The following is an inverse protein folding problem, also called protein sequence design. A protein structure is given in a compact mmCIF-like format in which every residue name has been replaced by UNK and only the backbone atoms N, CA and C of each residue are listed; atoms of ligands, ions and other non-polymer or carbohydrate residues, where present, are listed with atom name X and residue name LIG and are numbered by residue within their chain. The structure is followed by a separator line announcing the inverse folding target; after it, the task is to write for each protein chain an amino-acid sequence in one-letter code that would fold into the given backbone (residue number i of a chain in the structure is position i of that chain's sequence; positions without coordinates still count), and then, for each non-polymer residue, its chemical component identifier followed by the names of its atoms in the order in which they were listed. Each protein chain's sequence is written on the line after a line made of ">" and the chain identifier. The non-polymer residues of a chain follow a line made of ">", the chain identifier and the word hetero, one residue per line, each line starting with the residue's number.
data_IF_872689373690
#
_entry.id   IF_872689373690
#
_cell.length_a   1.000
_cell.length_b   1.000
_cell.length_c   1.000
_cell.angle_alpha   90.00
_cell.angle_beta   90.00
_cell.angle_gamma   90.00
#
_symmetry.space_group_name_H-M   'P 1'
#
loop_
_entity.id
_entity.type
_entity.pdbx_description
1 polymer ?
#
# COMPACT_ATOMS: atom_id res chain seq x y z
N UNK A 1 -4.58 -60.12 -0.43
CA UNK A 1 -4.42 -61.03 -1.88
C UNK A 1 -3.63 -60.34 -3.53
N UNK A 2 -3.02 -60.35 -3.26
CA UNK A 2 -1.98 -60.82 -4.25
C UNK A 2 -2.18 -60.51 -5.58
N UNK A 3 -1.70 -60.22 -6.52
CA UNK A 3 0.27 -59.94 -6.57
C UNK A 3 0.51 -59.56 -7.97
N UNK A 4 1.48 -58.63 -8.21
CA UNK A 4 2.73 -58.69 -8.89
C UNK A 4 3.45 -57.37 -8.85
N UNK A 5 4.64 -56.82 -8.73
CA UNK A 5 6.08 -57.22 -8.38
C UNK A 5 6.24 -57.94 -10.11
N UNK A 6 7.30 -58.02 -10.21
CA UNK A 6 9.03 -57.09 -10.45
C UNK A 6 9.68 -56.90 -11.90
N UNK A 7 10.10 -55.67 -12.07
CA UNK A 7 11.58 -55.46 -12.92
C UNK A 7 12.16 -54.75 -13.41
N UNK A 8 13.14 -53.76 -13.44
CA UNK A 8 14.87 -54.50 -12.43
C UNK A 8 15.62 -53.24 -13.06
N UNK A 9 16.34 -53.57 -11.99
CA UNK A 9 17.58 -52.25 -11.53
C UNK A 9 18.22 -52.20 -12.49
N UNK A 10 19.38 -51.61 -12.29
CA UNK A 10 20.45 -51.44 -13.09
C UNK A 10 21.00 -49.80 -13.51
N UNK A 11 22.60 -49.01 -12.49
CA UNK A 11 23.33 -49.84 -11.78
C UNK A 11 24.07 -48.68 -11.64
N UNK A 12 24.86 -48.48 -11.14
CA UNK A 12 26.35 -48.12 -10.38
C UNK A 12 26.83 -47.32 -9.65
N UNK A 13 26.56 -48.06 -8.09
CA UNK A 13 27.91 -47.64 -7.18
C UNK A 13 29.32 -46.73 -7.11
N UNK A 14 29.67 -46.24 -6.29
CA UNK A 14 30.77 -46.08 -6.11
C UNK A 14 30.98 -46.07 -4.26
N UNK A 15 31.48 -46.66 -4.02
CA UNK A 15 32.80 -46.91 -2.69
C UNK A 15 32.60 -46.12 -1.40
N UNK A 16 32.32 -47.01 -0.09
CA UNK A 16 32.84 -46.94 0.96
C UNK A 16 33.99 -46.76 1.44
N UNK A 17 34.33 -46.02 2.56
CA UNK A 17 35.26 -46.75 3.45
C UNK A 17 35.65 -45.21 4.62
N UNK A 18 35.33 -45.02 5.76
CA UNK A 18 35.93 -44.92 6.79
C UNK A 18 37.10 -44.47 7.43
N UNK A 19 36.91 -43.26 8.11
CA UNK A 19 37.46 -43.60 9.74
C UNK A 19 37.06 -42.40 10.32
N UNK A 20 36.98 -42.66 12.18
CA UNK A 20 36.70 -41.81 12.80
C UNK A 20 38.22 -41.37 13.51
N UNK A 21 38.24 -39.99 14.03
CA UNK A 21 38.36 -39.30 15.41
C UNK A 21 39.08 -37.88 15.58
N UNK A 22 38.73 -37.06 16.27
CA UNK A 22 38.76 -35.75 16.46
C UNK A 22 38.25 -34.87 17.41
N UNK A 23 38.00 -34.94 18.34
CA UNK A 23 37.12 -33.70 19.58
C UNK A 23 38.12 -32.99 19.21
N UNK A 24 37.28 -31.21 19.29
CA UNK A 24 37.45 -30.46 20.05
C UNK A 24 36.33 -29.30 19.92
N UNK A 25 35.22 -29.40 21.00
CA UNK A 25 34.51 -28.12 21.73
C UNK A 25 34.87 -27.61 22.08
N UNK A 26 35.19 -26.13 21.58
CA UNK A 26 35.65 -24.53 22.20
C UNK A 26 34.16 -24.02 22.47
N UNK A 27 33.82 -23.52 23.36
CA UNK A 27 32.45 -22.82 23.49
C UNK A 27 32.42 -21.38 22.79
N UNK A 28 32.14 -21.60 21.67
CA UNK A 28 31.91 -20.22 21.08
C UNK A 28 31.23 -19.26 22.11
N UNK A 29 32.20 -18.47 22.27
CA UNK A 29 31.23 -17.29 23.39
C UNK A 29 30.26 -16.33 22.31
N UNK A 30 29.37 -17.10 22.06
CA UNK A 30 28.30 -16.40 21.87
C UNK A 30 27.84 -14.60 22.71
N UNK A 31 28.49 -14.12 21.85
CA UNK A 31 28.34 -12.20 22.36
C UNK A 31 26.94 -12.41 22.80
N UNK A 32 26.12 -12.62 23.24
CA UNK A 32 24.97 -12.25 24.28
C UNK A 32 24.23 -10.53 23.76
N UNK A 33 24.13 -10.24 22.69
CA UNK A 33 23.30 -9.39 22.19
C UNK A 33 22.22 -9.36 23.15
N UNK A 34 22.54 -8.77 24.04
CA UNK A 34 20.91 -8.36 24.91
C UNK A 34 19.73 -8.21 23.71
N UNK A 35 18.94 -8.50 23.48
CA UNK A 35 17.86 -7.74 23.28
C UNK A 35 17.81 -6.03 23.78
N UNK A 36 17.82 -4.85 22.88
CA UNK A 36 17.04 -4.25 23.71
C UNK A 36 15.87 -4.32 24.71
N UNK A 37 15.85 -4.21 25.51
CA UNK A 37 14.62 -3.90 27.05
C UNK A 37 14.31 -2.52 26.52
N UNK A 38 13.68 -2.22 25.71
CA UNK A 38 12.83 -1.44 25.14
C UNK A 38 11.37 -1.49 24.47
N UNK A 39 10.65 -1.08 25.16
CA UNK A 39 8.56 -1.76 24.40
C UNK A 39 8.98 -1.01 23.31
N UNK A 40 8.92 -1.79 22.26
CA UNK A 40 8.74 -1.32 20.52
C UNK A 40 7.52 -1.40 20.31
N UNK A 41 7.18 -0.28 19.25
CA UNK A 41 5.64 -0.29 18.73
C UNK A 41 5.44 -1.40 17.44
N UNK A 42 4.70 -2.34 17.91
CA UNK A 42 3.99 -3.29 16.71
C UNK A 42 3.21 -2.50 15.54
N UNK A 43 3.73 -2.39 14.71
CA UNK A 43 2.99 -1.92 13.69
C UNK A 43 1.85 -2.76 12.26
N UNK A 44 0.79 -2.14 12.12
CA UNK A 44 0.72 -3.41 10.65
C UNK A 44 -0.28 -2.29 9.92
N UNK A 45 0.26 -2.19 8.81
CA UNK A 45 0.60 -1.74 7.88
C UNK A 45 0.09 -2.55 6.32
N UNK A 46 -0.94 -1.47 5.29
CA UNK A 46 -1.36 -2.21 4.26
C UNK A 46 -0.43 -2.72 3.29
N UNK A 47 -0.33 -4.02 2.56
CA UNK A 47 0.80 -4.73 1.63
C UNK A 47 1.04 -3.49 1.02
N UNK A 48 0.86 -2.67 -0.07
CA UNK A 48 1.10 -1.67 -0.53
C UNK A 48 2.46 -1.27 -0.54
N UNK A 49 2.16 -0.48 0.97
CA UNK A 49 3.51 0.05 1.47
C UNK A 49 4.89 -0.74 1.86
N UNK A 50 4.61 -1.92 2.33
CA UNK A 50 5.49 -2.53 2.56
C UNK A 50 6.35 -3.47 1.00
N UNK A 51 4.89 -3.39 0.11
CA UNK A 51 5.19 -4.14 -1.69
C UNK A 51 6.21 -3.30 -2.42
N UNK A 52 6.20 -1.83 -2.06
CA UNK A 52 6.71 -0.27 -2.38
C UNK A 52 8.10 -0.51 -1.91
N UNK A 53 8.43 -1.18 -0.80
CA UNK A 53 9.86 -1.05 -0.13
C UNK A 53 9.82 0.16 0.99
N UNK A 54 8.30 1.17 0.72
CA UNK A 54 8.30 2.63 1.67
C UNK A 54 8.57 2.38 2.91
N UNK A 55 7.20 1.62 3.38
CA UNK A 55 7.33 1.39 4.92
C UNK A 55 8.30 0.68 5.71
N UNK A 56 9.07 -0.37 5.27
CA UNK A 56 10.37 -1.21 5.45
C UNK A 56 11.41 -0.17 5.80
N UNK A 57 11.39 0.78 4.97
CA UNK A 57 12.79 1.84 5.13
C UNK A 57 12.44 2.95 5.94
N UNK A 58 11.01 3.65 5.86
CA UNK A 58 10.82 3.99 7.11
C UNK A 58 10.79 3.91 8.43
N UNK A 59 10.10 2.74 8.37
CA UNK A 59 10.24 1.87 9.95
C UNK A 59 11.55 1.48 10.46
N UNK A 60 12.52 1.00 9.31
CA UNK A 60 14.26 0.90 10.03
C UNK A 60 14.60 2.79 10.50
N UNK A 61 14.14 3.67 9.58
CA UNK A 61 14.69 5.17 10.05
C UNK A 61 14.11 5.48 11.34
N UNK A 62 12.85 5.05 11.41
CA UNK A 62 12.67 6.02 13.13
C UNK A 62 12.35 5.10 13.86
N UNK A 63 13.31 3.52 13.67
CA UNK A 63 13.69 2.64 15.03
C UNK A 63 15.02 3.27 15.50
N UNK A 64 15.75 3.72 14.01
CA UNK A 64 16.99 4.43 15.08
C UNK A 64 16.65 5.71 15.33
N UNK A 65 16.44 6.83 14.83
CA UNK A 65 15.57 7.39 15.60
C UNK A 65 15.30 7.73 16.71
N UNK A 66 14.09 7.07 16.92
CA UNK A 66 13.88 7.18 18.56
C UNK A 66 14.49 5.88 19.28
N UNK A 67 15.35 5.39 18.91
CA UNK A 67 16.28 4.20 19.73
C UNK A 67 15.01 3.17 20.19
N UNK A 68 13.93 3.01 19.56
CA UNK A 68 12.77 2.37 19.99
C UNK A 68 12.37 0.93 18.56
N UNK A 69 11.85 -0.26 18.82
CA UNK A 69 11.79 -1.34 18.12
C UNK A 69 10.70 -0.65 17.21
N UNK A 70 10.60 -0.62 16.14
CA UNK A 70 9.71 -0.78 15.27
C UNK A 70 9.40 -2.01 14.20
N UNK A 71 8.48 -2.68 14.71
CA UNK A 71 8.50 -3.93 14.11
C UNK A 71 6.93 -4.54 13.37
N UNK A 72 7.20 -4.30 12.12
CA UNK A 72 5.98 -5.12 11.30
C UNK A 72 5.25 -6.09 11.91
N UNK A 73 4.18 -6.35 12.23
CA UNK A 73 3.53 -7.36 12.85
C UNK A 73 2.32 -8.17 11.78
N UNK A 74 1.90 -7.52 10.58
CA UNK A 74 1.08 -7.43 9.68
C UNK A 74 0.90 -6.21 8.64
N UNK A 75 0.97 -7.52 7.61
CA UNK A 75 1.10 -6.69 5.92
C UNK A 75 0.63 -7.23 4.84
N UNK A 76 -0.80 -6.77 5.19
CA UNK A 76 -1.73 -7.35 4.34
C UNK A 76 -3.22 -6.38 3.71
N UNK A 77 -4.26 -6.68 2.73
CA UNK A 77 -5.53 -5.76 2.74
C UNK A 77 -6.03 -5.40 4.32
N UNK A 78 -6.92 -4.26 3.58
CA UNK A 78 -7.22 -3.52 4.84
C UNK A 78 -7.52 -5.28 6.15
N UNK A 79 -8.47 -6.18 5.68
CA UNK A 79 -9.52 -7.01 6.37
C UNK A 79 -8.11 -7.84 7.07
N UNK A 80 -6.97 -8.00 6.59
CA UNK A 80 -5.94 -8.56 7.64
C UNK A 80 -5.36 -8.00 8.50
N UNK A 81 -5.15 -6.14 8.52
CA UNK A 81 -4.43 -5.17 8.98
C UNK A 81 -5.37 -4.39 9.94
N UNK A 82 -6.66 -4.30 9.71
CA UNK A 82 -7.27 -3.76 10.89
C UNK A 82 -8.17 -4.69 12.01
N UNK A 83 -8.02 -6.12 11.71
CA UNK A 83 -8.49 -7.02 12.82
C UNK A 83 -6.70 -7.09 13.80
N UNK A 84 -6.03 -6.88 12.98
CA UNK A 84 -4.46 -6.73 13.97
C UNK A 84 -4.74 -6.22 15.04
N UNK A 85 -4.92 -4.68 14.82
CA UNK A 85 -4.95 -3.59 15.24
C UNK A 85 -5.92 -3.66 16.62
N UNK A 86 -7.03 -4.28 16.21
CA UNK A 86 -8.42 -4.43 17.02
C UNK A 86 -7.87 -5.86 18.21
N UNK A 87 -7.19 -6.44 17.71
CA UNK A 87 -6.83 -7.50 18.57
C UNK A 87 -5.72 -7.00 19.21
N UNK A 88 -5.08 -5.70 19.52
CA UNK A 88 -3.52 -5.01 20.31
C UNK A 88 -2.76 -5.78 19.34
N UNK A 89 -2.41 -6.42 18.66
CA UNK A 89 -1.29 -7.20 17.95
C UNK A 89 -0.65 -6.24 17.22
N UNK A 90 -1.08 -5.23 17.15
CA UNK A 90 -0.67 -4.03 16.42
C UNK A 90 -0.98 -2.57 17.61
N UNK A 91 -0.08 -1.52 17.88
CA UNK A 91 -0.20 -0.45 18.32
C UNK A 91 -0.05 0.71 17.24
N UNK A 92 -0.01 0.41 16.10
CA UNK A 92 0.06 1.51 14.92
C UNK A 92 -0.93 0.49 13.69
N UNK A 93 -1.50 1.67 13.36
CA UNK A 93 -2.22 1.47 11.78
C UNK A 93 -1.95 2.16 10.93
N UNK A 94 -1.57 1.79 9.81
CA UNK A 94 -1.11 2.37 8.54
C UNK A 94 -2.33 2.09 7.68
N UNK A 95 -3.17 2.81 7.14
CA UNK A 95 -4.22 2.11 6.06
C UNK A 95 -4.58 3.48 5.43
N UNK A 96 -5.34 3.68 3.88
CA UNK A 96 -5.74 4.55 3.16
C UNK A 96 -7.37 5.16 4.29
N UNK A 97 -6.85 6.46 4.20
CA UNK A 97 -8.62 7.14 4.69
C UNK A 97 -9.40 6.51 4.07
N UNK A 98 -10.67 6.07 4.81
CA UNK A 98 -11.59 5.17 4.32
C UNK A 98 -12.67 4.81 5.64
N UNK A 99 -13.91 4.25 5.12
CA UNK A 99 -14.83 4.11 6.57
C UNK A 99 -14.48 3.60 7.29
N UNK A 100 -13.49 2.32 7.26
CA UNK A 100 -13.21 1.17 8.27
C UNK A 100 -12.21 2.22 9.15
N UNK A 101 -11.79 3.73 8.74
CA UNK A 101 -10.40 4.40 9.32
C UNK A 101 -11.78 5.20 10.26
N UNK A 102 -12.28 5.83 9.95
CA UNK A 102 -13.44 6.39 11.05
C UNK A 102 -14.19 5.33 11.78
N UNK A 103 -14.71 4.40 11.29
CA UNK A 103 -15.45 3.47 12.11
C UNK A 103 -14.29 2.89 13.47
N UNK A 104 -13.28 3.25 13.16
CA UNK A 104 -12.12 2.95 14.20
C UNK A 104 -12.30 3.54 15.06
N UNK A 105 -12.28 5.27 14.71
CA UNK A 105 -11.95 6.19 15.64
C UNK A 105 -13.21 6.27 16.44
N UNK A 106 -14.93 6.64 15.65
CA UNK A 106 -15.86 6.63 16.27
C UNK A 106 -16.24 5.59 17.30
N UNK A 107 -15.83 4.28 16.78
CA UNK A 107 -15.53 3.57 17.77
C UNK A 107 -15.33 3.54 19.20
N UNK A 108 -14.41 4.38 19.36
CA UNK A 108 -13.06 4.57 20.40
C UNK A 108 -11.84 3.55 20.42
N UNK A 109 -12.14 2.90 19.18
CA UNK A 109 -10.82 1.90 19.11
C UNK A 109 -9.75 2.46 18.55
N UNK A 110 -9.45 3.62 18.10
CA UNK A 110 -8.35 4.46 17.16
C UNK A 110 -8.83 6.03 17.74
N UNK A 111 -7.49 6.62 18.08
CA UNK A 111 -7.43 8.13 18.04
C UNK A 111 -8.06 8.47 16.63
N UNK A 112 -7.68 9.84 16.74
CA UNK A 112 -8.00 10.70 15.36
C UNK A 112 -6.91 9.76 14.29
N UNK A 113 -8.14 9.68 13.36
CA UNK A 113 -7.16 9.65 12.00
C UNK A 113 -6.42 10.73 11.57
N UNK A 114 -5.06 10.47 11.32
CA UNK A 114 -3.33 11.38 11.09
C UNK A 114 -2.96 11.30 9.37
N UNK A 115 -3.51 12.10 8.85
CA UNK A 115 -2.79 11.73 7.19
C UNK A 115 -1.15 11.69 7.68
N UNK A 116 -0.58 10.86 7.28
CA UNK A 116 0.74 10.15 7.30
C UNK A 116 1.74 11.15 5.69
N UNK A 117 1.41 10.69 4.71
CA UNK A 117 1.50 10.28 3.39
C UNK A 117 0.53 10.20 2.05
N UNK A 118 0.76 10.19 0.87
CA UNK A 118 -0.90 9.91 -0.10
C UNK A 118 0.08 8.80 -0.61
N UNK A 119 -0.74 8.05 -1.40
CA UNK A 119 -0.62 6.98 -2.20
C UNK A 119 -1.00 8.15 -4.01
N UNK A 120 -0.56 7.29 -4.83
CA UNK A 120 -1.23 7.77 -6.07
C UNK A 120 -1.87 6.97 -6.69
N UNK A 121 -2.93 7.28 -7.75
CA UNK A 121 -3.92 6.53 -9.01
C UNK A 121 -3.06 7.24 -10.12
N UNK A 122 -3.46 6.43 -11.35
CA UNK A 122 -3.03 6.65 -12.73
C UNK A 122 -4.04 6.41 -13.79
N UNK A 123 -3.63 7.27 -14.52
CA UNK A 123 -4.81 7.06 -15.79
C UNK A 123 -3.95 5.64 -16.46
N UNK A 124 -4.92 4.61 -17.00
CA UNK A 124 -4.23 3.25 -17.79
C UNK A 124 -4.99 3.12 -18.50
N UNK A 125 -4.80 3.17 -19.72
CA UNK A 125 -5.76 3.11 -21.07
C UNK A 125 -4.97 2.26 -22.24
N UNK A 126 -5.81 2.29 -23.84
CA UNK A 126 -5.13 1.49 -25.03
C UNK A 126 -3.53 2.17 -25.07
N UNK A 127 -2.78 1.75 -25.84
CA UNK A 127 -1.56 1.86 -25.90
C UNK A 127 -1.23 2.99 -27.34
N UNK A 128 -2.48 2.82 -28.15
CA UNK A 128 -2.89 3.85 -29.62
C UNK A 128 -3.44 5.39 -28.91
N UNK A 129 -3.69 5.54 -27.42
CA UNK A 129 -4.59 6.39 -27.11
C UNK A 129 -5.27 7.53 -28.08
N UNK A 130 -6.36 6.93 -28.20
CA UNK A 130 -7.11 7.85 -28.81
C UNK A 130 -7.63 9.13 -28.34
N UNK A 131 -7.92 9.48 -27.19
CA UNK A 131 -8.33 10.67 -26.59
C UNK A 131 -7.07 11.40 -26.11
N UNK A 132 -5.97 11.35 -26.83
CA UNK A 132 -4.81 11.92 -26.31
C UNK A 132 -4.53 11.85 -24.90
N UNK A 133 -4.33 11.60 -23.80
CA UNK A 133 -4.40 11.69 -22.50
C UNK A 133 -3.13 11.58 -21.99
N UNK A 134 -1.49 10.88 -23.00
CA UNK A 134 -0.55 11.19 -22.38
C UNK A 134 -0.15 13.02 -22.38
N UNK A 135 -0.52 13.76 -23.19
CA UNK A 135 -0.72 14.72 -23.28
C UNK A 135 -1.69 15.51 -22.80
N UNK A 136 -1.97 15.29 -21.83
CA UNK A 136 -2.56 15.79 -20.84
C UNK A 136 -1.66 16.25 -20.17
N UNK A 137 -2.52 18.00 -19.39
CA UNK A 137 -1.30 18.40 -18.07
C UNK A 137 -1.83 17.79 -16.90
N UNK A 138 -3.20 17.44 -16.27
CA UNK A 138 -3.61 16.60 -15.46
C UNK A 138 -4.52 15.88 -15.61
N UNK A 139 -5.02 15.08 -14.46
CA UNK A 139 -6.03 13.98 -14.52
C UNK A 139 -7.20 14.73 -14.93
N UNK A 140 -7.72 15.78 -14.59
CA UNK A 140 -9.03 16.45 -15.26
C UNK A 140 -9.06 16.84 -16.66
N UNK A 141 -7.98 17.42 -17.07
CA UNK A 141 -7.55 17.60 -18.43
C UNK A 141 -7.80 16.48 -19.29
N UNK A 142 -7.62 14.97 -18.65
CA UNK A 142 -7.21 13.62 -19.03
C UNK A 142 -8.73 13.41 -19.11
N UNK A 143 -9.37 13.26 -18.35
CA UNK A 143 -11.14 13.00 -18.14
C UNK A 143 -11.84 13.83 -19.13
N UNK A 144 -11.51 14.73 -19.42
CA UNK A 144 -12.41 15.75 -20.05
C UNK A 144 -12.16 15.09 -21.86
N UNK A 145 -11.35 15.02 -22.14
CA UNK A 145 -10.42 14.48 -23.27
C UNK A 145 -11.33 13.40 -23.73
N UNK A 146 -11.07 11.98 -23.03
CA UNK A 146 -12.10 11.01 -22.76
C UNK A 146 -13.40 11.21 -22.81
N UNK A 147 -13.92 11.65 -22.40
CA UNK A 147 -15.80 12.19 -22.16
C UNK A 147 -15.81 13.14 -23.74
N UNK A 148 -14.98 13.68 -24.28
CA UNK A 148 -14.75 14.74 -25.36
C UNK A 148 -15.34 13.83 -26.46
N UNK A 149 -13.71 13.12 -26.80
CA UNK A 149 -13.81 12.05 -27.49
C UNK A 149 -14.99 11.13 -27.55
N UNK A 150 -15.87 10.72 -26.48
CA UNK A 150 -16.51 9.16 -26.06
C UNK A 150 -16.22 7.90 -25.95
N UNK A 151 -14.23 7.99 -25.86
CA UNK A 151 -13.58 6.83 -25.26
C UNK A 151 -14.21 6.23 -24.28
N UNK A 152 -13.97 4.70 -24.54
CA UNK A 152 -14.86 3.96 -23.34
C UNK A 152 -13.92 4.36 -22.03
N UNK A 153 -14.57 4.75 -20.74
CA UNK A 153 -13.96 4.64 -19.81
C UNK A 153 -14.75 3.90 -18.51
N UNK A 154 -13.93 3.01 -17.72
CA UNK A 154 -14.79 2.03 -16.89
C UNK A 154 -14.51 2.64 -15.88
N UNK A 155 -15.82 2.31 -14.97
CA UNK A 155 -15.87 3.36 -13.56
C UNK A 155 -15.66 1.93 -12.81
N UNK A 156 -14.58 2.43 -11.71
CA UNK A 156 -14.16 1.48 -10.91
C UNK A 156 -14.91 1.23 -9.92
N UNK A 157 -15.18 0.12 -9.50
CA UNK A 157 -16.30 0.02 -8.07
C UNK A 157 -15.63 0.05 -6.80
N UNK A 158 -13.75 0.13 -7.22
CA UNK A 158 -13.10 0.08 -6.28
C UNK A 158 -13.16 1.73 -5.38
N UNK A 159 -13.30 1.24 -4.59
CA UNK A 159 -13.87 3.13 -3.69
C UNK A 159 -13.16 4.14 -3.87
N UNK A 160 -11.13 3.67 -3.75
CA UNK A 160 -10.68 4.38 -4.42
C UNK A 160 -10.40 5.13 -5.10
N UNK A 161 -10.46 4.18 -6.25
CA UNK A 161 -10.62 4.90 -7.75
C UNK A 161 -11.61 5.57 -7.94
N UNK A 162 -12.71 5.50 -7.46
CA UNK A 162 -14.20 5.99 -7.61
C UNK A 162 -13.89 7.55 -7.12
N UNK A 163 -13.40 7.55 -5.67
CA UNK A 163 -13.06 8.86 -4.84
C UNK A 163 -12.25 9.89 -6.14
N UNK A 164 -11.24 9.67 -6.23
CA UNK A 164 -10.20 10.10 -7.45
C UNK A 164 -11.10 10.26 -8.72
N UNK A 165 -12.29 9.50 -9.01
CA UNK A 165 -12.62 10.14 -10.37
C UNK A 165 -13.69 10.70 -10.32
N UNK A 166 -14.53 10.77 -8.78
CA UNK A 166 -15.53 11.61 -8.96
C UNK A 166 -15.15 13.47 -8.34
N UNK A 167 -13.77 13.37 -7.90
CA UNK A 167 -12.93 14.60 -7.87
C UNK A 167 -12.76 15.10 -8.70
N UNK A 168 -12.03 14.24 -9.51
CA UNK A 168 -11.57 14.63 -10.78
C UNK A 168 -12.94 15.50 -12.10
N UNK A 169 -14.23 14.31 -11.89
CA UNK A 169 -15.44 15.17 -12.50
C UNK A 169 -15.90 16.37 -12.29
N UNK A 170 -15.86 16.89 -10.36
CA UNK A 170 -16.58 18.00 -9.86
C UNK A 170 -15.89 18.92 -10.59
N UNK A 171 -14.13 18.59 -10.15
CA UNK A 171 -13.40 20.06 -10.31
C UNK A 171 -13.42 20.39 -12.03
N UNK A 172 -13.98 19.48 -13.17
CA UNK A 172 -13.39 19.55 -14.42
C UNK A 172 -14.51 19.58 -14.75
N UNK A 173 -15.72 19.78 -14.17
CA UNK A 173 -17.72 20.10 -14.67
C UNK A 173 -17.97 18.96 -15.50
N UNK A 174 -17.87 17.94 -15.48
CA UNK A 174 -17.47 17.04 -16.09
C UNK A 174 -18.95 15.33 -15.85
N UNK A 175 -19.49 15.92 -16.67
CA UNK A 175 -20.93 15.10 -16.35
C UNK A 175 -21.02 13.57 -16.72
N UNK A 176 -20.79 12.47 -16.21
CA UNK A 176 -20.94 11.07 -16.50
C UNK A 176 -21.95 10.92 -17.44
N UNK A 177 -21.73 9.97 -18.57
CA UNK A 177 -22.70 9.72 -19.51
C UNK A 177 -22.28 8.45 -20.00
N UNK A 178 -23.83 7.64 -20.51
CA UNK A 178 -23.76 6.36 -20.58
C UNK A 178 -23.09 5.44 -22.39
N UNK A 179 -23.10 7.25 -22.81
CA UNK A 179 -21.92 6.56 -24.21
C UNK A 179 -20.57 6.28 -23.82
N UNK A 180 -19.99 6.73 -22.98
CA UNK A 180 -18.21 6.98 -23.15
C UNK A 180 -18.30 5.91 -21.72
N UNK A 181 -18.93 6.21 -20.56
CA UNK A 181 -18.72 4.97 -19.32
C UNK A 181 -19.33 3.61 -19.14
N UNK A 182 -18.34 3.11 -18.90
CA UNK A 182 -18.65 1.52 -18.85
C UNK A 182 -18.21 1.15 -16.98
N UNK A 183 -19.10 0.16 -16.97
CA UNK A 183 -19.36 -0.31 -15.50
C UNK A 183 -18.00 -1.32 -15.46
N UNK A 184 -17.14 -1.49 -14.36
CA UNK A 184 -16.54 -2.76 -14.02
C UNK A 184 -17.22 -3.95 -13.60
N UNK A 185 -17.46 -4.57 -14.47
CA UNK A 185 -17.87 -6.07 -14.67
C UNK A 185 -16.86 -7.45 -14.48
N UNK A 186 -16.12 -6.76 -14.54
CA UNK A 186 -14.67 -7.61 -14.20
C UNK A 186 -15.24 -8.99 -12.96
N UNK A 187 -14.64 -10.04 -13.24
CA UNK A 187 -15.01 -10.71 -11.86
C UNK A 187 -14.14 -10.94 -10.78
N UNK A 188 -12.91 -10.03 -10.85
CA UNK A 188 -12.46 -9.41 -10.07
C UNK A 188 -11.66 -8.05 -9.75
N UNK A 189 -11.74 -7.22 -8.74
CA UNK A 189 -10.87 -5.69 -8.99
C UNK A 189 -9.54 -5.64 -9.94
N UNK A 190 -8.59 -6.91 -9.79
CA UNK A 190 -7.55 -6.65 -10.37
C UNK A 190 -8.07 -7.21 -11.67
N UNK A 191 -9.08 -7.26 -12.36
CA UNK A 191 -9.35 -7.68 -13.73
C UNK A 191 -9.66 -6.52 -14.66
N UNK A 192 -9.90 -5.45 -13.89
CA UNK A 192 -10.31 -4.25 -14.82
C UNK A 192 -9.22 -3.76 -16.00
N UNK A 193 -8.19 -3.99 -16.34
CA UNK A 193 -7.33 -3.57 -16.88
C UNK A 193 -7.50 -4.82 -17.86
N UNK A 194 -8.14 -6.19 -17.82
CA UNK A 194 -8.08 -7.22 -18.89
C UNK A 194 -9.26 -6.71 -19.28
N UNK A 195 -10.88 -6.20 -18.62
CA UNK A 195 -11.80 -5.36 -19.38
C UNK A 195 -11.44 -4.54 -20.11
N UNK A 196 -10.61 -3.94 -19.64
CA UNK A 196 -10.24 -2.00 -20.81
C UNK A 196 -9.51 -2.50 -21.77
N UNK A 197 -8.85 -3.87 -21.88
CA UNK A 197 -8.10 -4.36 -23.07
C UNK A 197 -9.04 -4.95 -24.31
N UNK A 198 -9.64 -5.15 -23.39
CA UNK A 198 -11.14 -6.09 -24.61
C UNK A 198 -12.04 -4.52 -25.15
N UNK A 199 -12.67 -3.83 -23.81
CA UNK A 199 -13.28 -2.73 -24.63
C UNK A 199 -12.45 -1.64 -25.08
N UNK A 200 -11.25 -1.48 -25.27
CA UNK A 200 -10.36 -0.35 -25.44
C UNK A 200 -10.84 0.48 -24.99
N UNK A 201 -10.95 0.55 -23.59
CA UNK A 201 -11.79 1.76 -22.67
C UNK A 201 -10.28 2.11 -21.77
N UNK A 202 -10.70 3.23 -20.95
CA UNK A 202 -9.18 4.08 -20.18
C UNK A 202 -9.77 3.71 -18.57
N UNK A 203 -9.37 3.62 -17.86
CA UNK A 203 -9.16 3.18 -16.15
C UNK A 203 -8.68 3.76 -15.50
N UNK A 204 -9.02 4.67 -14.33
CA UNK A 204 -8.15 5.17 -12.87
C UNK A 204 -8.06 4.21 -12.30
N UNK A 205 -6.50 3.68 -11.83
CA UNK A 205 -6.05 2.73 -11.07
C UNK A 205 -4.76 3.24 -10.11
N UNK A 206 -4.65 2.03 -9.02
CA UNK A 206 -3.56 2.39 -7.99
C UNK A 206 -2.12 2.36 -9.02
N UNK A 207 -1.44 3.13 -8.48
CA UNK A 207 -0.11 3.42 -9.58
C UNK A 207 0.48 2.10 -8.85
N UNK A 208 1.09 1.94 -7.44
CA UNK A 208 1.78 0.39 -6.72
C UNK A 208 1.12 -1.16 -7.42
N UNK A 209 -0.17 -1.54 -7.52
CA UNK A 209 -0.60 -2.28 -7.93
C UNK A 209 -0.28 -2.10 -9.72
N UNK A 210 0.21 -1.40 -10.32
CA UNK A 210 -0.18 -1.78 -11.28
C UNK A 210 1.37 -1.44 -11.81
N UNK A 211 2.64 -1.07 -10.91
CA UNK A 211 3.95 -0.72 -11.35
C UNK A 211 4.36 -2.25 -10.87
N UNK A 212 3.98 -2.45 -10.06
CA UNK A 212 4.50 -4.30 -9.27
C UNK A 212 3.43 -5.65 -10.17
N UNK A 213 3.18 -5.11 -11.12
CA UNK A 213 2.52 -6.13 -12.04
C UNK A 213 1.30 -6.90 -11.37
N UNK A 214 0.97 -6.17 -10.39
CA UNK A 214 -0.37 -6.96 -9.62
C UNK A 214 -1.89 -6.73 -10.36
N UNK A 215 -1.62 -5.60 -11.37
CA UNK A 215 -2.71 -5.78 -12.49
C UNK A 215 -2.27 -5.23 -13.90
N UNK A 216 -2.69 -5.53 -14.89
CA UNK A 216 -2.13 -5.17 -16.27
C UNK A 216 -2.73 -5.89 -17.42
N UNK A 217 -2.86 -5.89 -18.64
CA UNK A 217 -3.46 -6.46 -19.78
C UNK A 217 -2.70 -6.04 -21.15
N UNK A 218 -2.36 -7.34 -21.94
CA UNK A 218 -1.52 -6.61 -23.26
C UNK A 218 -2.18 -5.15 -23.83
N UNK A 219 -2.26 -4.43 -24.16
CA UNK A 219 -2.34 -3.13 -25.19
C UNK A 219 -2.38 -2.18 -23.97
N UNK A 220 -2.66 -2.61 -22.82
CA UNK A 220 -2.57 -1.13 -21.77
C UNK A 220 -1.53 -0.58 -21.17
N UNK A 221 -1.31 0.35 -21.25
CA UNK A 221 -0.58 1.16 -20.82
C UNK A 221 -0.76 2.19 -19.41
N UNK A 222 -0.23 2.69 -18.94
CA UNK A 222 0.45 3.87 -17.76
C UNK A 222 0.70 5.46 -19.12
N UNK A 223 -1.00 6.07 -19.30
CA UNK A 223 -0.91 6.90 -19.68
C UNK A 223 -0.80 8.28 -18.97
N UNK A 224 -0.79 8.45 -17.75
CA UNK A 224 -0.68 9.60 -16.95
C UNK A 224 -0.44 9.74 -15.43
N UNK A 225 0.39 10.06 -15.07
CA UNK A 225 0.56 9.77 -13.36
C UNK A 225 1.39 11.39 -13.58
N UNK A 226 1.10 11.63 -12.05
CA UNK A 226 2.22 13.08 -11.57
C UNK A 226 0.86 14.07 -11.15
N UNK A 227 -0.62 13.66 -10.88
CA UNK A 227 -1.18 14.68 -10.84
C UNK A 227 -1.25 14.54 -8.88
N UNK A 228 -1.33 15.30 -8.28
CA UNK A 228 -1.71 15.44 -6.60
C UNK A 228 -3.24 15.12 -6.94
N UNK A 229 -4.30 15.74 -7.73
CA UNK A 229 -5.48 15.65 -6.93
C UNK A 229 -6.03 13.80 -7.44
N UNK A 230 -5.02 12.99 -8.37
CA UNK A 230 -5.38 11.86 -8.07
C UNK A 230 -4.68 11.06 -7.44
N UNK A 231 -4.05 11.30 -6.05
CA UNK A 231 -3.69 11.28 -4.68
C UNK A 231 -5.15 10.54 -3.84
N UNK A 232 -4.56 9.50 -2.62
CA UNK A 232 -5.49 9.34 -1.68
C UNK A 232 -4.13 8.92 -0.69
N UNK A 233 -5.30 9.63 0.90
CA UNK A 233 -4.39 9.59 2.33
C UNK A 233 -3.83 8.24 2.87
N UNK A 234 -2.87 8.48 2.65
CA UNK A 234 -2.87 7.33 4.14
C UNK A 234 -2.41 7.64 5.77
N UNK A 235 -3.20 6.92 6.07
CA UNK A 235 -3.43 7.54 7.64
C UNK A 235 -2.98 6.87 8.69
N UNK A 236 -2.33 7.27 10.05
CA UNK A 236 -1.77 6.64 10.68
C UNK A 236 -2.60 6.34 12.07
N UNK A 237 -2.88 5.81 12.87
CA UNK A 237 -4.07 5.12 13.96
C UNK A 237 -3.35 5.03 15.03
N UNK A 238 -3.49 5.36 16.29
CA UNK A 238 -2.87 4.92 17.09
C UNK A 238 -4.06 4.62 18.42
N UNK A 239 -3.58 4.14 19.38
CA UNK A 239 -4.32 3.14 19.86
C UNK A 239 -5.22 4.22 20.92
N UNK A 240 -6.89 4.15 20.61
CA UNK A 240 -8.33 4.57 21.20
C UNK A 240 -8.04 4.15 22.53
N UNK A 241 -9.19 5.09 23.23
CA UNK A 241 -9.28 4.64 24.85
C UNK A 241 -9.75 2.55 25.11
N UNK A 242 -10.33 2.39 23.96
CA UNK A 242 -11.09 0.83 23.85
C UNK A 242 -10.01 -0.44 23.29
N UNK A 243 -9.05 0.44 22.73
CA UNK A 243 -8.13 -0.47 22.28
C UNK A 243 -7.43 -1.06 23.54
N UNK A 244 -6.84 -2.37 23.47
CA UNK A 244 -6.04 -3.38 24.35
C UNK A 244 -4.69 -2.92 25.07
N UNK A 245 -4.40 -1.48 24.33
CA UNK A 245 -2.75 -1.51 24.40
C UNK A 245 -2.88 -0.57 25.78
N UNK A 246 -1.71 -0.87 26.68
CA UNK A 246 -0.79 -0.52 27.91
C UNK A 246 -0.70 0.78 27.64
N UNK A 247 -0.65 1.41 29.00
CA UNK A 247 -0.26 2.93 28.86
C UNK A 247 1.19 2.95 28.15
N UNK A 248 2.09 2.04 28.46
CA UNK A 248 3.23 1.92 27.85
C UNK A 248 3.32 2.18 26.35
N UNK A 249 2.87 0.97 26.08
CA UNK A 249 1.97 0.94 24.69
C UNK A 249 1.46 2.08 23.99
N UNK A 250 0.86 2.56 24.32
CA UNK A 250 0.54 4.22 23.84
C UNK A 250 1.34 5.13 23.75
N UNK A 251 2.05 5.31 24.90
CA UNK A 251 3.16 6.18 24.39
C UNK A 251 4.42 5.97 23.41
N UNK A 252 4.70 5.09 23.61
CA UNK A 252 5.20 4.41 22.15
C UNK A 252 4.65 4.61 20.82
N UNK A 253 3.61 4.68 20.99
CA UNK A 253 2.77 4.72 19.61
C UNK A 253 2.63 6.27 19.34
N UNK A 254 2.24 6.91 20.08
CA UNK A 254 2.55 8.23 20.09
C UNK A 254 3.67 9.02 19.60
N UNK A 255 4.88 8.65 20.25
CA UNK A 255 6.04 8.63 19.91
C UNK A 255 6.35 8.35 18.62
N UNK A 256 6.22 7.47 17.71
CA UNK A 256 6.59 7.07 16.84
C UNK A 256 5.07 7.83 15.48
N UNK A 257 3.86 8.12 16.33
CA UNK A 257 3.30 9.04 15.19
C UNK A 257 3.67 10.26 15.28
N UNK A 258 4.28 11.04 16.20
CA UNK A 258 4.87 12.37 16.15
C UNK A 258 6.06 12.86 15.16
N UNK A 259 6.86 11.43 15.16
CA UNK A 259 7.98 11.44 14.77
C UNK A 259 7.67 11.25 13.22
N UNK A 260 6.88 10.51 12.55
CA UNK A 260 6.59 9.99 11.22
C UNK A 260 5.84 11.01 10.98
N UNK A 261 5.15 12.13 11.80
CA UNK A 261 4.43 13.03 11.17
C UNK A 261 5.05 14.46 11.25
N UNK A 262 6.37 14.62 11.74
CA UNK A 262 7.47 16.00 12.08
C UNK A 262 8.32 15.96 10.56
N UNK A 263 8.93 16.89 10.53
CA UNK A 263 9.82 17.54 9.02
C UNK A 263 10.90 16.03 9.30
N UNK A 264 11.70 15.37 10.24
CA UNK A 264 12.31 14.22 10.16
C UNK A 264 11.96 13.21 9.36
N UNK A 265 10.63 13.02 9.91
CA UNK A 265 9.78 11.46 9.61
C UNK A 265 9.24 11.69 8.10
N UNK A 266 8.80 13.03 7.76
CA UNK A 266 8.44 13.40 6.44
C UNK A 266 9.83 13.07 5.41
N UNK A 267 10.95 13.70 5.85
CA UNK A 267 12.37 13.92 4.89
C UNK A 267 12.42 12.32 4.95
N UNK A 268 12.51 11.31 5.94
CA UNK A 268 12.84 9.82 6.07
C UNK A 268 11.60 9.48 5.08
N UNK A 269 10.07 9.42 4.38
CA UNK A 269 9.30 9.19 3.61
C UNK A 269 9.46 9.41 2.58
N UNK A 270 10.16 10.92 2.41
CA UNK A 270 10.18 11.29 0.63
C UNK A 270 11.75 10.54 0.42
N UNK A 271 12.37 10.14 1.10
CA UNK A 271 14.01 9.23 1.19
C UNK A 271 13.37 8.77 0.66
N UNK A 272 12.84 7.58 1.14
CA UNK A 272 12.44 6.11 1.55
C UNK A 272 11.42 6.00 0.04
N UNK A 273 10.55 7.06 -0.37
CA UNK A 273 10.09 6.95 -1.66
C UNK A 273 10.33 7.25 -2.78
N UNK A 274 12.00 8.00 -2.66
CA UNK A 274 12.58 8.05 -3.88
C UNK A 274 13.29 6.56 -4.22
N UNK A 275 13.80 5.84 -3.90
CA UNK A 275 14.26 4.38 -4.25
C UNK A 275 13.04 3.66 -4.92
N UNK A 276 14.02 3.74 -6.43
CA UNK A 276 12.88 2.44 -7.52
C UNK A 276 11.42 3.28 -7.71
N UNK A 277 11.61 4.20 -7.59
CA UNK A 277 10.21 5.09 -7.87
C UNK A 277 9.13 5.92 -6.74
N UNK A 278 8.38 7.31 -7.33
CA UNK A 278 7.75 7.80 -6.47
C UNK A 278 6.50 7.07 -6.14
N UNK A 279 6.02 6.06 -4.93
CA UNK A 279 5.89 5.38 -4.31
C UNK A 279 4.09 6.28 -3.63
N UNK A 280 5.12 6.48 -2.30
CA UNK A 280 4.40 7.67 -1.16
C UNK A 280 4.55 8.80 -1.18
N UNK A 281 4.14 9.93 -0.88
CA UNK A 281 4.42 11.55 -1.34
C UNK A 281 3.99 12.25 -0.15
N UNK A 282 4.61 12.84 0.52
CA UNK A 282 4.70 13.61 1.61
C UNK A 282 3.17 14.45 2.02
N UNK A 283 3.05 14.63 3.36
CA UNK A 283 1.76 15.49 3.41
C UNK A 283 1.09 16.65 2.70
N UNK A 284 2.04 17.46 2.67
CA UNK A 284 2.03 18.76 1.64
C UNK A 284 2.11 18.96 0.22
N UNK A 285 2.14 17.64 -0.46
CA UNK A 285 2.34 17.25 -1.46
C UNK A 285 0.82 17.27 -2.59
N UNK A 286 0.24 17.62 -1.95
CA UNK A 286 -1.38 17.76 -2.24
C UNK A 286 -2.12 18.99 -1.99
N UNK A 287 -2.73 19.84 -3.17
CA UNK A 287 -3.54 21.44 -2.79
C UNK A 287 -4.18 21.17 -1.16
N UNK A 288 -3.75 22.55 -0.23
CA UNK A 288 -4.41 22.58 1.18
C UNK A 288 -5.86 22.22 0.98
N UNK A 289 -7.02 21.87 0.26
CA UNK A 289 -8.04 22.16 0.38
C UNK A 289 -8.53 20.11 0.62
N UNK A 290 -6.96 19.58 0.39
CA UNK A 290 -7.24 18.33 0.27
C UNK A 290 -6.59 17.56 1.50
N UNK A 291 -5.75 18.19 2.22
CA UNK A 291 -5.35 17.81 3.23
C UNK A 291 -5.53 18.25 4.67
N UNK A 292 -7.15 18.66 4.30
CA UNK A 292 -7.42 19.19 5.54
C UNK A 292 -8.69 18.33 6.26
N UNK A 293 -7.97 17.32 6.83
CA UNK A 293 -8.97 16.84 7.51
C UNK A 293 -8.52 17.36 8.91
N UNK A 294 -9.93 18.18 9.03
CA UNK A 294 -10.36 18.67 10.41
C UNK A 294 -9.29 20.05 11.72
N UNK A 295 -8.31 20.52 10.44
CA UNK A 295 -8.26 21.81 11.31
C UNK A 295 -8.77 23.13 10.58
N UNK A 296 -9.25 23.42 11.67
CA UNK A 296 -10.07 24.84 11.43
C UNK A 296 -11.26 25.36 10.56
N UNK A 297 -12.46 24.89 11.80
CA UNK A 297 -13.62 25.67 12.24
C UNK A 297 -13.78 26.10 13.96
N UNK A 298 -13.20 26.99 14.17
CA UNK A 298 -13.21 27.78 15.07
C UNK A 298 -13.85 28.76 14.69
#
# INVERSE_FOLDING_TARGET
>A
MQNLLLTSLARRDWLRALAALGMAGGPALAAGAQPASGTGVQVAAVGGLVLCGVWPRVAEQASHALTMPVTTVAAAPKEGVVPAFVRGEAQMLLIHASDEAMALEASGMAGSARVWGWNEHVIAGPAHDPASVRSAADGTQALRRIAETGAPFIALRDPGSYTVVQRLWRRGGIRPDARWLRADTGPRPQAVLELAAREQAYAVVGHIPLAFGKMGAPGIELLLHGDPLMRRPYVLLTPGPRHPATAQQRQAAGLLAEYLLSAPGQHALQAASGVNGPWVFARDSVPAGMSAGADGQT
#
